data_IF_450278530485
#
_entry.id   IF_450278530485
#
_cell.length_a   1.000
_cell.length_b   1.000
_cell.length_c   1.000
_cell.angle_alpha   90.00
_cell.angle_beta   90.00
_cell.angle_gamma   90.00
#
_symmetry.space_group_name_H-M   'P 1'
#
loop_
_entity.id
_entity.type
_entity.pdbx_description
1 polymer ?
#
# COMPACT_ATOMS: atom_id res chain seq x y z
N UNK A 1 20.71 19.58 55.04
CA UNK A 1 20.44 19.98 54.07
C UNK A 1 19.27 18.93 53.45
N UNK A 2 18.46 18.86 53.35
CA UNK A 2 17.49 17.43 53.14
C UNK A 2 16.75 18.09 51.25
N UNK A 3 17.58 17.43 50.42
CA UNK A 3 16.86 17.41 49.00
C UNK A 3 15.51 15.91 48.76
N UNK A 4 14.41 16.84 49.15
CA UNK A 4 13.46 16.23 48.57
C UNK A 4 13.41 16.01 46.91
N UNK A 5 13.46 14.77 46.76
CA UNK A 5 13.25 14.35 45.36
C UNK A 5 12.17 14.00 45.24
N UNK A 6 10.82 15.08 44.03
CA UNK A 6 9.23 14.26 43.88
C UNK A 6 9.57 13.66 42.33
N UNK A 7 9.17 12.45 42.61
CA UNK A 7 8.85 11.62 41.18
C UNK A 7 8.03 12.30 40.35
N UNK A 8 8.00 12.43 39.22
CA UNK A 8 6.94 12.68 38.36
C UNK A 8 6.54 11.60 37.72
N UNK A 9 5.46 11.40 37.92
CA UNK A 9 4.48 10.33 37.20
C UNK A 9 3.92 10.52 35.83
N UNK A 10 4.50 10.24 34.91
CA UNK A 10 4.01 10.19 33.61
C UNK A 10 3.33 9.01 33.66
N UNK A 11 1.90 9.63 33.52
CA UNK A 11 0.60 8.76 32.67
C UNK A 11 0.66 8.93 31.17
N UNK A 12 1.14 7.25 30.71
CA UNK A 12 1.19 6.97 29.52
C UNK A 12 -0.11 6.95 28.61
N UNK A 13 -0.94 7.18 28.35
CA UNK A 13 -2.21 6.70 27.73
C UNK A 13 -1.91 5.68 26.82
N UNK A 14 -2.31 4.42 26.65
CA UNK A 14 -2.05 3.45 25.94
C UNK A 14 -3.33 3.95 25.48
N UNK A 15 -3.11 3.81 23.52
CA UNK A 15 -4.22 3.93 22.75
C UNK A 15 -4.60 2.69 22.08
N UNK A 16 -5.55 1.53 22.39
CA UNK A 16 -5.60 0.73 22.40
C UNK A 16 -6.54 0.59 21.09
N UNK A 17 -5.56 0.11 19.71
CA UNK A 17 -6.04 0.67 18.23
C UNK A 17 -7.52 -0.86 18.62
N UNK A 18 -8.25 -0.82 18.29
CA UNK A 18 -9.44 -1.93 18.15
C UNK A 18 -9.41 -2.18 16.59
N UNK A 19 -8.61 -3.48 16.51
CA UNK A 19 -8.86 -4.17 15.06
C UNK A 19 -9.90 -4.34 15.05
N UNK A 20 -10.49 -3.40 13.60
CA UNK A 20 -11.90 -3.67 13.07
C UNK A 20 -12.03 -5.36 12.33
N UNK A 21 -12.63 -5.99 13.21
CA UNK A 21 -12.71 -7.49 12.66
C UNK A 21 -14.21 -7.45 11.86
N UNK A 22 -14.19 -7.18 10.77
CA UNK A 22 -15.38 -6.89 10.43
C UNK A 22 -15.46 -6.76 8.45
N UNK A 23 -13.89 -6.30 7.96
CA UNK A 23 -14.36 -6.58 6.76
C UNK A 23 -13.67 -8.10 6.40
N UNK A 24 -14.78 -8.90 4.83
CA UNK A 24 -14.42 -9.86 4.55
C UNK A 24 -13.27 -10.24 4.21
N UNK A 25 -12.44 -10.49 4.39
CA UNK A 25 -10.80 -11.53 3.19
C UNK A 25 -11.69 -11.53 2.21
N UNK A 26 -10.83 -11.63 0.83
CA UNK A 26 -11.26 -11.74 -0.33
C UNK A 26 -11.11 -13.41 -0.64
N UNK A 27 -12.16 -14.04 -0.78
CA UNK A 27 -12.33 -15.40 -0.86
C UNK A 27 -11.29 -16.21 -2.04
N UNK A 28 -10.49 -15.41 -2.53
CA UNK A 28 -9.62 -16.64 -3.31
C UNK A 28 -10.56 -16.03 -4.67
N UNK A 29 -11.46 -15.92 -4.82
CA UNK A 29 -11.98 -15.85 -6.16
C UNK A 29 -11.36 -14.36 -6.75
N UNK A 30 -10.63 -14.88 -8.05
CA UNK A 30 -10.49 -13.54 -9.30
C UNK A 30 -11.69 -12.59 -8.92
N UNK A 31 -11.27 -10.99 -8.99
CA UNK A 31 -12.01 -9.81 -9.05
C UNK A 31 -12.15 -9.66 -10.72
N UNK A 32 -13.39 -9.24 -11.17
CA UNK A 32 -13.43 -8.27 -12.45
C UNK A 32 -13.23 -7.19 -12.27
N UNK A 33 -12.14 -6.66 -12.91
CA UNK A 33 -11.84 -5.45 -13.17
C UNK A 33 -13.17 -4.40 -13.78
N UNK A 34 -12.77 -3.16 -13.09
CA UNK A 34 -14.15 -1.73 -13.23
C UNK A 34 -13.74 -1.07 -14.14
N UNK A 35 -12.45 -1.20 -14.85
CA UNK A 35 -12.30 -0.56 -15.68
C UNK A 35 -10.54 -0.29 -15.58
N UNK A 36 -9.85 0.34 -16.93
CA UNK A 36 -8.33 0.52 -16.66
C UNK A 36 -7.93 1.89 -16.38
N UNK A 37 -7.06 1.90 -16.10
CA UNK A 37 -5.97 3.00 -15.67
C UNK A 37 -4.65 3.19 -16.00
N UNK A 38 -4.05 4.08 -16.88
CA UNK A 38 -2.60 3.86 -17.07
C UNK A 38 -2.12 5.02 -16.80
N UNK A 39 -0.94 5.10 -15.95
CA UNK A 39 0.22 6.28 -15.47
C UNK A 39 1.17 6.11 -16.48
N UNK A 40 1.57 7.18 -17.23
CA UNK A 40 3.11 7.53 -17.21
C UNK A 40 4.18 7.53 -16.18
N UNK A 41 4.17 7.81 -15.35
CA UNK A 41 5.13 7.83 -14.03
C UNK A 41 4.11 6.86 -12.73
N UNK A 42 5.38 6.55 -12.26
CA UNK A 42 4.71 5.69 -10.54
C UNK A 42 3.63 6.60 -9.77
N UNK A 43 2.56 5.69 -9.48
CA UNK A 43 1.90 6.67 -8.70
C UNK A 43 2.02 6.21 -7.34
N UNK A 44 2.72 7.80 -6.66
CA UNK A 44 2.72 7.59 -4.87
C UNK A 44 1.40 7.82 -4.21
N UNK A 45 1.42 6.76 -3.17
CA UNK A 45 0.58 7.08 -2.28
C UNK A 45 1.02 7.69 -1.08
N UNK A 46 0.56 8.36 -0.46
CA UNK A 46 1.69 9.44 0.84
C UNK A 46 1.46 8.76 1.87
N UNK A 47 1.97 8.99 3.01
CA UNK A 47 1.93 8.74 4.41
C UNK A 47 0.22 9.30 5.14
N UNK A 48 -0.07 8.45 4.94
CA UNK A 48 -1.53 8.74 5.55
C UNK A 48 -2.60 8.77 4.52
N UNK A 49 -2.11 9.04 3.35
CA UNK A 49 -3.32 8.70 2.14
C UNK A 49 -3.58 7.13 2.05
N UNK A 50 -4.93 7.20 1.89
CA UNK A 50 -5.98 5.98 1.43
C UNK A 50 -6.08 5.99 0.13
N UNK A 51 -5.65 5.42 -0.94
CA UNK A 51 -5.93 4.96 -2.52
C UNK A 51 -6.85 4.11 -2.25
N UNK A 52 -8.11 3.94 -3.04
CA UNK A 52 -8.90 3.10 -2.93
C UNK A 52 -9.45 3.17 -4.63
N UNK A 53 -9.04 2.10 -5.05
CA UNK A 53 -8.84 1.83 -6.54
C UNK A 53 -10.38 0.65 -6.97
N UNK A 54 -10.68 0.75 -6.02
CA UNK A 54 -12.42 0.53 -6.74
C UNK A 54 -12.37 -0.61 -7.55
N UNK A 55 -11.87 -1.80 -7.53
CA UNK A 55 -11.39 -2.82 -8.66
C UNK A 55 -10.96 -2.70 -9.63
N UNK A 56 -10.44 -1.44 -10.04
CA UNK A 56 -9.69 -1.31 -11.65
C UNK A 56 -8.52 -1.28 -11.71
N UNK A 57 -8.08 -2.17 -13.03
CA UNK A 57 -6.69 -2.39 -13.45
C UNK A 57 -5.91 -1.39 -13.43
N UNK A 58 -4.83 -1.05 -12.99
CA UNK A 58 -3.34 0.13 -12.72
C UNK A 58 -2.82 -1.04 -13.56
N UNK A 59 -1.92 0.00 -14.34
CA UNK A 59 -0.77 -0.19 -15.21
C UNK A 59 0.08 0.97 -15.78
N UNK A 60 1.05 0.49 -16.17
CA UNK A 60 1.97 1.68 -16.88
C UNK A 60 1.51 1.92 -18.19
N UNK A 61 1.64 2.73 -18.88
CA UNK A 61 1.43 3.26 -20.33
C UNK A 61 2.61 3.13 -21.07
N UNK A 62 3.81 3.07 -20.75
CA UNK A 62 5.09 3.22 -20.88
C UNK A 62 5.98 2.23 -20.47
N UNK A 63 5.46 1.15 -19.54
CA UNK A 63 6.21 0.02 -19.56
C UNK A 63 5.91 -0.94 -19.59
N UNK A 64 6.78 -2.48 -19.87
CA UNK A 64 6.36 -3.52 -19.97
C UNK A 64 7.30 -4.29 -19.40
N UNK A 65 6.63 -5.44 -18.75
CA UNK A 65 7.46 -6.44 -18.07
C UNK A 65 8.37 -6.95 -18.38
N UNK A 66 9.52 -7.28 -18.35
CA UNK A 66 10.68 -8.01 -18.96
C UNK A 66 11.15 -8.88 -18.57
N UNK A 67 10.37 -9.86 -17.99
CA UNK A 67 10.61 -11.23 -17.41
C UNK A 67 11.08 -10.58 -16.10
N UNK A 68 11.79 -11.50 -15.36
CA UNK A 68 12.54 -11.51 -13.76
C UNK A 68 13.40 -10.60 -14.07
N UNK A 69 13.92 -9.87 -14.61
CA UNK A 69 14.49 -8.25 -14.80
C UNK A 69 14.01 -6.94 -13.91
N UNK A 70 14.69 -7.57 -12.31
CA UNK A 70 14.39 -6.17 -11.26
C UNK A 70 14.89 -4.90 -11.67
N UNK A 71 13.76 -3.70 -11.60
CA UNK A 71 14.10 -2.36 -11.28
C UNK A 71 13.65 -2.24 -10.03
N UNK A 72 14.17 -0.20 -10.67
CA UNK A 72 14.06 0.47 -9.42
C UNK A 72 12.10 0.91 -9.19
N UNK A 73 11.72 1.92 -8.27
CA UNK A 73 10.48 1.49 -8.24
C UNK A 73 10.02 2.88 -8.77
N UNK A 74 10.87 3.53 -9.20
CA UNK A 74 10.10 4.47 -10.44
C UNK A 74 9.72 3.72 -11.30
N UNK A 75 9.72 2.68 -11.91
CA UNK A 75 9.07 1.85 -12.77
C UNK A 75 8.01 1.21 -12.66
N UNK A 76 7.75 1.25 -11.04
CA UNK A 76 6.49 0.69 -10.35
C UNK A 76 4.83 1.30 -11.00
N UNK A 77 3.93 0.11 -10.87
CA UNK A 77 2.43 1.04 -10.99
C UNK A 77 2.53 1.84 -9.80
N UNK A 78 2.89 1.49 -8.33
CA UNK A 78 2.18 2.55 -7.16
C UNK A 78 3.81 2.70 -6.72
N UNK A 79 4.17 3.37 -5.92
CA UNK A 79 5.02 3.21 -5.03
C UNK A 79 4.10 4.12 -3.58
N UNK A 80 4.12 3.09 -2.38
CA UNK A 80 3.45 3.09 -1.02
C UNK A 80 4.70 3.57 -0.19
N UNK A 81 4.45 5.24 0.47
CA UNK A 81 5.22 5.84 1.44
C UNK A 81 4.88 4.90 2.77
N UNK A 82 5.94 5.13 4.03
CA UNK A 82 5.64 4.36 4.89
C UNK A 82 3.77 4.76 6.13
N UNK A 83 3.43 4.27 6.13
CA UNK A 83 1.83 4.55 6.71
C UNK A 83 0.96 4.74 5.53
N UNK A 84 1.33 4.63 4.33
CA UNK A 84 0.23 4.82 2.87
C UNK A 84 -0.42 3.47 2.51
N UNK A 85 -1.91 3.79 2.21
CA UNK A 85 -2.76 2.62 2.53
C UNK A 85 -2.82 2.48 0.58
N UNK A 86 -2.80 1.67 0.24
CA UNK A 86 -3.57 1.00 -1.16
C UNK A 86 -4.59 -0.15 -1.19
N UNK A 87 -5.77 -0.24 -1.63
CA UNK A 87 -6.53 -0.53 -1.43
C UNK A 87 -7.52 -1.45 -2.77
N UNK A 88 -8.24 -2.16 -3.22
CA UNK A 88 -9.22 -2.70 -4.33
C UNK A 88 -8.54 -2.17 -5.48
N UNK A 89 -7.76 -2.89 -6.08
CA UNK A 89 -6.34 -2.63 -7.07
C UNK A 89 -6.18 -3.51 -8.12
N UNK A 90 -6.18 -4.12 -9.07
CA UNK A 90 -5.52 -5.25 -9.85
C UNK A 90 -4.39 -4.04 -9.94
N UNK A 91 -3.49 -4.76 -10.55
CA UNK A 91 -2.01 -4.30 -11.05
C UNK A 91 -1.51 -5.34 -12.63
N UNK A 92 -2.32 -4.70 -13.44
CA UNK A 92 -2.07 -5.43 -15.20
C UNK A 92 -0.52 -5.26 -15.49
N UNK A 93 -0.33 -5.94 -16.53
CA UNK A 93 0.85 -6.42 -16.80
C UNK A 93 1.75 -6.03 -17.34
N UNK A 94 1.49 -4.36 -17.85
CA UNK A 94 2.42 -3.76 -17.89
C UNK A 94 2.79 -2.80 -17.27
N UNK A 95 3.67 -3.78 -16.28
CA UNK A 95 4.41 -3.42 -14.94
C UNK A 95 5.45 -3.73 -15.00
N UNK A 96 7.07 -3.62 -14.15
CA UNK A 96 7.83 -3.91 -14.08
C UNK A 96 8.33 -4.09 -12.72
N UNK A 97 7.60 -2.83 -11.79
CA UNK A 97 7.57 -3.62 -10.45
C UNK A 97 5.88 -3.06 -10.26
N UNK A 98 5.49 -3.81 -9.33
CA UNK A 98 3.62 -3.79 -9.47
C UNK A 98 3.59 -2.47 -8.25
N UNK A 99 4.02 -3.59 -6.42
CA UNK A 99 3.48 -2.65 -5.99
C UNK A 99 5.21 -2.36 -5.12
N UNK A 100 5.45 -1.28 -4.73
CA UNK A 100 7.04 -1.15 -4.45
C UNK A 100 6.95 -0.55 -2.81
N UNK A 101 7.06 -0.43 -1.54
CA UNK A 101 7.10 -0.10 -0.37
C UNK A 101 8.46 -0.43 0.16
N UNK A 102 9.01 0.68 -0.12
CA UNK A 102 10.35 0.65 1.06
C UNK A 102 10.66 0.12 2.54
N UNK A 103 9.32 0.80 3.20
CA UNK A 103 9.55 1.40 4.78
C UNK A 103 8.59 0.25 5.19
N UNK A 104 8.57 0.40 6.47
CA UNK A 104 7.17 -0.14 7.20
C UNK A 104 5.97 0.81 7.25
N UNK A 105 4.88 0.01 7.74
CA UNK A 105 3.53 0.24 7.77
C UNK A 105 3.15 0.34 6.53
N UNK A 106 3.41 0.25 5.64
CA UNK A 106 2.37 -0.32 4.16
C UNK A 106 1.21 -0.77 4.40
N UNK A 107 -0.25 -0.38 3.83
CA UNK A 107 -0.97 -1.29 3.80
C UNK A 107 -1.83 -1.44 2.66
N UNK A 108 -1.83 -3.10 2.41
CA UNK A 108 -1.74 -3.06 0.89
C UNK A 108 -2.79 -4.22 0.82
N UNK A 109 -4.57 -3.90 1.22
CA UNK A 109 -5.27 -4.26 0.90
C UNK A 109 -6.32 -4.89 -0.35
N UNK A 110 -6.56 -6.42 -0.11
CA UNK A 110 -7.26 -6.36 -1.97
C UNK A 110 -6.64 -6.39 -2.81
N UNK A 111 -5.91 -6.46 -3.11
CA UNK A 111 -4.78 -6.15 -4.37
C UNK A 111 -4.39 -7.58 -4.87
N UNK A 112 -4.45 -6.99 -6.55
CA UNK A 112 -4.06 -8.52 -6.98
C UNK A 112 -3.06 -8.53 -8.40
N UNK A 113 -2.17 -9.18 -8.71
CA UNK A 113 -1.77 -9.09 -9.78
C UNK A 113 -2.08 -9.75 -10.70
N UNK A 114 -2.15 -9.20 -12.02
CA UNK A 114 -2.73 -9.87 -13.11
C UNK A 114 -1.37 -11.23 -14.09
N UNK A 115 -0.05 -10.59 -14.14
CA UNK A 115 1.09 -11.61 -14.35
C UNK A 115 1.94 -10.93 -13.64
N UNK A 116 2.94 -11.51 -12.88
CA UNK A 116 4.40 -11.54 -12.36
C UNK A 116 5.33 -11.58 -12.57
#
# INVERSE_FOLDING_TARGET
MLQSFVPFAAAAAFVIATASAGASLPDGSWPSSKGLVQFSEVRTIKAGEVFDGKMQTFERSNVKCNGQSESGWQTGVFFVEAGGHLKNAIIGKNQMEGVHCDQHDCIIENVWWDDV
#
